data_IF_344484690666
#
_entry.id   IF_344484690666
#
_cell.length_a   1.000
_cell.length_b   1.000
_cell.length_c   1.000
_cell.angle_alpha   90.00
_cell.angle_beta   90.00
_cell.angle_gamma   90.00
#
_symmetry.space_group_name_H-M   'P 1'
#
loop_
_entity.id
_entity.type
_entity.pdbx_description
1 polymer ?
#
# COMPACT_ATOMS: atom_id res chain seq x y z
N UNK A 1 19.19 19.47 6.70
CA UNK A 1 17.95 19.90 5.58
C UNK A 1 16.85 19.34 5.85
N UNK A 2 16.19 20.08 6.33
CA UNK A 2 14.78 19.57 7.04
C UNK A 2 13.84 19.40 5.02
N UNK A 3 13.64 17.92 4.74
CA UNK A 3 12.89 17.84 3.57
C UNK A 3 11.74 18.31 4.14
N UNK A 4 10.82 19.31 3.16
CA UNK A 4 9.51 19.40 3.34
C UNK A 4 8.74 18.17 2.83
N UNK A 5 8.16 17.40 3.70
CA UNK A 5 7.58 16.23 3.82
C UNK A 5 6.13 17.18 2.69
N UNK A 6 5.59 16.54 1.84
CA UNK A 6 4.46 17.46 1.08
C UNK A 6 3.49 15.75 1.84
N UNK A 7 2.21 16.36 1.90
CA UNK A 7 1.04 15.78 1.88
C UNK A 7 1.06 14.27 0.78
N UNK A 8 1.53 14.20 -0.16
CA UNK A 8 1.41 13.39 -1.25
C UNK A 8 2.18 12.22 -0.67
N UNK A 9 3.94 12.95 0.03
CA UNK A 9 5.08 11.59 0.35
C UNK A 9 4.68 11.46 1.78
N UNK A 10 3.70 11.87 2.54
CA UNK A 10 3.44 11.05 3.70
C UNK A 10 2.35 10.14 3.57
N UNK A 11 1.40 10.52 2.58
CA UNK A 11 0.41 9.17 2.07
C UNK A 11 0.99 7.51 1.40
N UNK A 12 2.35 8.09 0.13
CA UNK A 12 3.09 7.00 0.00
C UNK A 12 3.86 6.26 1.25
N UNK A 13 4.31 7.18 2.29
CA UNK A 13 5.11 6.14 3.40
C UNK A 13 4.21 5.83 4.02
N UNK A 14 2.82 6.19 4.44
CA UNK A 14 1.94 5.39 4.84
C UNK A 14 1.28 4.06 3.89
N UNK A 15 1.31 3.82 2.87
CA UNK A 15 1.27 2.72 1.86
C UNK A 15 1.94 1.69 1.98
N UNK A 16 3.54 2.39 2.26
CA UNK A 16 4.90 1.65 1.90
C UNK A 16 4.90 0.92 3.73
N UNK A 17 4.73 1.93 4.36
CA UNK A 17 4.49 0.94 6.01
C UNK A 17 3.15 -0.39 5.88
N UNK A 18 2.21 0.17 5.43
CA UNK A 18 1.19 -0.91 5.61
C UNK A 18 1.41 -2.49 4.97
N UNK A 19 2.58 -1.79 3.25
CA UNK A 19 2.75 -2.43 2.64
C UNK A 19 3.59 -3.92 3.44
N UNK A 20 4.94 -3.11 3.80
CA UNK A 20 5.62 -4.09 4.65
C UNK A 20 4.97 -4.96 5.55
N UNK A 21 4.25 -4.48 6.60
CA UNK A 21 3.28 -5.15 7.35
C UNK A 21 2.55 -6.28 6.90
N UNK A 22 2.22 -6.10 5.51
CA UNK A 22 1.48 -7.35 5.07
C UNK A 22 2.90 -8.50 4.14
N UNK A 23 3.68 -7.33 4.13
CA UNK A 23 4.60 -8.55 3.02
C UNK A 23 5.27 -9.44 4.81
N UNK A 24 5.34 -9.22 5.59
CA UNK A 24 5.39 -10.38 6.65
C UNK A 24 4.10 -11.54 7.11
N UNK A 25 3.14 -11.30 6.17
CA UNK A 25 2.73 -12.03 6.34
C UNK A 25 1.25 -12.69 5.22
N UNK A 26 2.63 -12.82 4.02
CA UNK A 26 1.54 -13.25 2.65
C UNK A 26 1.29 -13.88 2.64
N UNK A 27 1.53 -15.51 3.23
CA UNK A 27 0.97 -16.39 3.15
C UNK A 27 -0.34 -16.85 4.58
N UNK A 28 -0.35 -15.85 4.77
CA UNK A 28 -2.06 -15.96 5.58
C UNK A 28 -3.14 -15.20 5.13
N UNK A 29 -3.08 -14.62 3.86
CA UNK A 29 -4.10 -14.19 3.71
C UNK A 29 -3.81 -14.75 1.93
N UNK A 30 -5.07 -14.70 1.11
CA UNK A 30 -5.20 -15.14 -0.17
C UNK A 30 -5.35 -13.40 -1.10
N UNK A 31 -5.42 -12.48 -0.65
CA UNK A 31 -6.11 -10.96 -1.13
C UNK A 31 -5.59 -10.29 -0.13
N UNK A 32 -4.97 -8.89 -0.30
CA UNK A 32 -5.12 -7.93 -0.01
C UNK A 32 -4.97 -6.68 -0.48
N UNK A 33 -6.32 -5.86 0.56
CA UNK A 33 -7.04 -4.49 -0.06
C UNK A 33 -6.18 -3.13 0.42
N UNK A 34 -5.63 -2.52 -0.03
CA UNK A 34 -4.68 -0.99 0.25
C UNK A 34 -6.18 0.14 0.05
N UNK A 35 -6.41 0.54 0.71
CA UNK A 35 -7.74 1.49 1.12
C UNK A 35 -7.27 2.80 1.14
N UNK A 36 -7.03 4.31 0.96
CA UNK A 36 -6.39 5.48 0.73
C UNK A 36 -7.32 6.12 -0.01
N UNK A 37 -7.54 7.78 0.72
CA UNK A 37 -8.17 8.53 0.51
C UNK A 37 -7.78 9.14 -0.80
N UNK A 38 -6.19 8.93 -1.15
CA UNK A 38 -5.11 10.04 -1.99
C UNK A 38 -5.37 9.34 -3.03
N UNK A 39 -5.68 9.73 -4.06
CA UNK A 39 -6.13 9.27 -5.01
C UNK A 39 -4.80 9.51 -6.06
N UNK A 40 -3.52 10.58 -5.66
CA UNK A 40 -2.71 10.73 -6.55
C UNK A 40 -1.44 9.89 -6.11
N UNK A 41 -1.58 9.37 -4.92
CA UNK A 41 -0.96 8.45 -4.38
C UNK A 41 -1.35 6.98 -4.74
N UNK A 42 -2.77 6.60 -5.04
CA UNK A 42 -3.03 5.28 -5.87
C UNK A 42 -2.61 6.04 -7.16
N UNK A 43 -2.99 6.59 -8.07
CA UNK A 43 -2.23 6.55 -9.29
C UNK A 43 -1.17 6.75 -9.31
N UNK A 44 -0.15 7.16 -8.74
CA UNK A 44 1.38 7.29 -8.76
C UNK A 44 1.87 5.68 -8.54
N UNK A 45 1.35 5.15 -7.55
CA UNK A 45 1.55 3.29 -7.51
C UNK A 45 0.99 2.51 -8.70
N UNK A 46 0.20 3.35 -9.67
CA UNK A 46 -0.46 2.17 -10.72
C UNK A 46 0.07 2.76 -12.21
N UNK A 47 0.53 4.20 -12.20
CA UNK A 47 1.56 4.63 -13.40
C UNK A 47 2.47 4.22 -12.95
N UNK A 48 3.79 3.41 -13.28
CA UNK A 48 5.49 3.47 -12.62
C UNK A 48 5.62 4.65 -12.67
N UNK A 49 5.83 5.38 -11.92
CA UNK A 49 6.45 6.84 -11.98
C UNK A 49 7.73 6.46 -11.02
N UNK A 50 8.97 7.34 -11.77
CA UNK A 50 10.30 7.14 -11.23
C UNK A 50 10.60 7.97 -10.02
N UNK A 51 9.59 8.51 -9.01
CA UNK A 51 10.29 8.49 -7.58
C UNK A 51 10.60 7.48 -6.82
N UNK A 52 11.49 7.80 -6.04
CA UNK A 52 12.35 6.64 -5.27
C UNK A 52 11.13 5.83 -4.58
N UNK A 53 10.35 7.19 -3.75
CA UNK A 53 9.26 6.52 -2.45
C UNK A 53 8.33 5.72 -3.62
N UNK A 54 7.87 6.06 -4.75
CA UNK A 54 6.79 4.82 -5.79
C UNK A 54 7.83 3.76 -5.81
N UNK A 55 8.86 4.17 -6.27
CA UNK A 55 10.28 2.60 -6.46
C UNK A 55 9.70 1.65 -5.51
N UNK A 56 10.32 2.31 -3.91
CA UNK A 56 10.34 1.33 -2.63
C UNK A 56 8.70 0.63 -2.66
N UNK A 57 7.37 1.37 -3.00
CA UNK A 57 6.78 0.82 -2.80
C UNK A 57 6.11 -0.26 -4.06
N UNK A 58 6.46 -0.24 -5.05
CA UNK A 58 7.00 -1.05 -6.66
C UNK A 58 7.47 -2.18 -6.02
N UNK A 59 8.90 -2.43 -5.26
CA UNK A 59 9.12 -3.67 -4.98
C UNK A 59 8.72 -4.40 -4.29
N UNK A 60 8.03 -3.99 -2.83
CA UNK A 60 7.16 -4.78 -2.18
C UNK A 60 5.89 -5.21 -2.91
N UNK A 61 5.26 -4.42 -3.85
CA UNK A 61 4.17 -4.64 -4.80
C UNK A 61 4.30 -5.93 -5.78
N UNK A 62 5.81 -5.88 -6.19
CA UNK A 62 6.16 -6.82 -7.10
C UNK A 62 6.18 -8.29 -6.34
N UNK A 63 6.72 -8.45 -4.42
CA UNK A 63 6.93 -9.59 -3.70
C UNK A 63 5.10 -10.43 -3.91
N UNK A 64 4.45 -9.35 -3.97
CA UNK A 64 2.66 -9.92 -3.89
C UNK A 64 2.34 -10.46 -5.46
N UNK A 65 3.05 -10.81 -6.24
CA UNK A 65 2.42 -11.62 -7.01
C UNK A 65 1.08 -11.46 -7.49
N UNK A 66 0.71 -10.30 -7.68
CA UNK A 66 -0.71 -9.88 -7.89
C UNK A 66 -1.78 -9.95 -6.75
N UNK A 67 -1.41 -10.71 -5.53
CA UNK A 67 -2.19 -10.88 -4.29
C UNK A 67 -3.01 -9.45 -3.66
N UNK A 68 -3.21 -8.50 -4.72
CA UNK A 68 -3.08 -7.24 -3.62
C UNK A 68 -4.21 -6.22 -5.01
N UNK A 69 -4.91 -5.54 -4.62
CA UNK A 69 -5.57 -4.48 -5.55
C UNK A 69 -6.02 -3.12 -4.64
N UNK A 70 -5.39 -2.06 -5.35
CA UNK A 70 -5.89 -0.71 -4.61
C UNK A 70 -7.31 -0.19 -4.94
N UNK A 71 -8.06 0.13 -3.59
CA UNK A 71 -9.26 0.72 -3.93
C UNK A 71 -9.12 2.15 -3.08
N UNK A 72 -9.79 3.09 -3.87
CA UNK A 72 -10.05 4.69 -3.26
C UNK A 72 -11.53 4.61 -2.51
N UNK A 73 -11.26 5.18 -0.89
CA UNK A 73 -12.30 5.25 0.19
C UNK A 73 -11.68 6.58 0.32
N UNK A 74 -12.46 7.12 1.43
CA UNK A 74 -11.96 7.94 2.40
C UNK A 74 -11.83 7.57 3.60
N UNK A 75 -11.34 6.04 3.75
CA UNK A 75 -10.67 5.57 5.41
C UNK A 75 -9.43 4.49 4.63
N UNK A 76 -8.43 4.83 5.08
CA UNK A 76 -7.33 3.98 5.08
C UNK A 76 -7.84 2.66 6.34
N UNK A 77 -8.19 1.56 5.46
CA UNK A 77 -8.44 0.15 6.21
C UNK A 77 -7.53 -1.02 5.26
N UNK A 78 -7.40 -1.88 6.07
CA UNK A 78 -6.50 -3.04 5.28
C UNK A 78 -6.82 -4.59 5.46
N UNK A 79 -7.88 -5.16 4.93
CA UNK A 79 -8.41 -6.53 4.76
C UNK A 79 -7.53 -7.53 4.17
N UNK A 80 -6.97 -8.31 4.88
CA UNK A 80 -6.61 -9.26 4.29
C UNK A 80 -7.76 -10.20 4.55
N UNK A 81 -8.42 -11.13 3.09
CA UNK A 81 -9.01 -11.95 3.33
C UNK A 81 -8.51 -13.15 4.23
N UNK A 82 -8.41 -12.73 5.47
CA UNK A 82 -8.39 -14.55 6.48
C UNK A 82 -9.83 -14.67 6.88
N UNK A 83 -10.31 -15.93 6.89
CA UNK A 83 -11.04 -16.79 7.35
C UNK A 83 -11.43 -15.93 8.63
N UNK A 84 -12.94 -15.08 9.06
CA UNK A 84 -12.91 -14.26 10.06
C UNK A 84 -12.71 -15.33 11.20
N UNK A 85 -11.64 -15.65 12.29
CA UNK A 85 -12.04 -16.21 13.55
C UNK A 85 -11.86 -15.00 14.86
N UNK A 86 -13.37 -14.83 14.92
CA UNK A 86 -14.01 -13.50 15.96
C UNK A 86 -13.21 -14.39 17.03
N UNK A 87 -12.42 -13.56 17.86
CA UNK A 87 -12.19 -14.05 19.31
C UNK A 87 -12.74 -12.71 19.71
#
# INVERSE_FOLDING_TARGET
MLEHISHFDGELETIHVALQQLAVRLDTFERAVIFSDSLSALQALSIDQETLRVQRCGILLKEFKGKWSLQWVHLIVVFGEMKLLIF
#
